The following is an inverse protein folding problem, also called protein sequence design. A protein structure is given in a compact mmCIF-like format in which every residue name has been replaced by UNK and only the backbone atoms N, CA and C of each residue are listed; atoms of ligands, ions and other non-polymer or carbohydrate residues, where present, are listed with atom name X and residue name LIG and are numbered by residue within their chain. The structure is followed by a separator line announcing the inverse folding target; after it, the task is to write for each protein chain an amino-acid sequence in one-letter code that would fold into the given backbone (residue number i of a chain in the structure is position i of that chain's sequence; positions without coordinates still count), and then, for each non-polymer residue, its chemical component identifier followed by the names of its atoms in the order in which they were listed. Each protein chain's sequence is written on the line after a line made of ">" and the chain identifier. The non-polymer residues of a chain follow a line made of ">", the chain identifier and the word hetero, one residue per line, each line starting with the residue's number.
data_IF_861795080114
#
_entry.id   IF_861795080114
#
_cell.length_a   1.000
_cell.length_b   1.000
_cell.length_c   1.000
_cell.angle_alpha   90.00
_cell.angle_beta   90.00
_cell.angle_gamma   90.00
#
_symmetry.space_group_name_H-M   'P 1'
#
loop_
_entity.id
_entity.type
_entity.pdbx_description
1 polymer ?
#
# COMPACT_ATOMS: atom_id res chain seq x y z
N UNK A 1 22.63 3.72 -13.04
CA UNK A 1 22.01 4.69 -12.14
C UNK A 1 20.90 4.27 -11.68
N UNK A 2 21.17 4.42 -10.17
CA UNK A 2 20.17 3.80 -9.32
C UNK A 2 18.64 4.65 -9.25
N UNK A 3 17.41 3.74 -9.63
CA UNK A 3 16.26 4.38 -9.85
C UNK A 3 15.65 5.17 -8.43
N UNK A 4 15.29 6.38 -8.31
CA UNK A 4 14.86 7.35 -7.20
C UNK A 4 14.51 6.79 -6.95
N UNK A 5 14.25 6.45 -5.44
CA UNK A 5 13.22 6.08 -4.38
C UNK A 5 11.90 6.10 -5.05
N UNK A 6 11.11 5.41 -5.02
CA UNK A 6 9.72 5.58 -5.13
C UNK A 6 8.69 5.93 -4.06
N UNK A 7 8.27 6.99 -4.40
CA UNK A 7 7.24 7.58 -3.58
C UNK A 7 5.69 6.84 -3.57
N UNK A 8 5.55 6.10 -2.37
CA UNK A 8 4.47 5.07 -2.48
C UNK A 8 3.28 5.80 -1.92
N UNK A 9 3.21 7.08 -1.41
CA UNK A 9 2.08 7.87 -1.56
C UNK A 9 1.29 8.51 -2.53
N UNK A 10 2.56 9.23 -3.37
CA UNK A 10 2.07 9.73 -4.93
C UNK A 10 1.77 8.43 -5.76
N UNK A 11 2.95 6.99 -5.88
CA UNK A 11 2.31 6.12 -6.37
C UNK A 11 1.08 4.86 -5.78
N UNK A 12 0.98 4.85 -5.33
CA UNK A 12 -0.21 4.17 -4.01
C UNK A 12 -1.45 4.59 -4.42
N UNK A 13 -1.58 6.32 -4.21
CA UNK A 13 -3.01 6.73 -4.62
C UNK A 13 -3.10 6.93 -5.72
N UNK A 14 -2.59 7.07 -7.01
CA UNK A 14 -2.51 7.28 -8.47
C UNK A 14 -3.08 5.05 -8.72
N UNK A 15 -2.51 4.67 -7.69
CA UNK A 15 -2.46 2.96 -8.33
C UNK A 15 -4.26 2.29 -7.89
N UNK A 16 -4.86 2.84 -6.16
CA UNK A 16 -5.56 3.34 -5.98
C UNK A 16 -7.09 3.94 -6.65
N UNK A 17 -6.81 5.58 -7.06
CA UNK A 17 -7.59 5.97 -8.00
C UNK A 17 -7.98 5.07 -9.17
N UNK A 18 -7.33 4.91 -9.39
CA UNK A 18 -7.16 3.67 -10.70
C UNK A 18 -7.58 2.41 -10.86
N UNK A 19 -7.61 2.07 -9.63
CA UNK A 19 -8.55 0.60 -9.45
C UNK A 19 -9.99 1.23 -8.98
N UNK A 20 -10.54 2.05 -8.54
CA UNK A 20 -11.39 2.64 -8.39
C UNK A 20 -12.43 2.64 -9.17
N UNK A 21 -11.68 3.31 -10.44
CA UNK A 21 -12.17 4.00 -11.68
C UNK A 21 -12.62 2.33 -12.55
N UNK A 22 -12.03 1.45 -12.56
CA UNK A 22 -12.37 0.18 -13.22
C UNK A 22 -13.07 -0.91 -12.63
N UNK A 23 -12.76 -0.55 -11.52
CA UNK A 23 -13.71 -1.31 -10.38
C UNK A 23 -15.22 -0.90 -10.51
N UNK A 24 -15.62 0.82 -10.45
CA UNK A 24 -16.88 1.22 -10.61
C UNK A 24 -17.07 0.96 -11.90
N UNK A 25 -16.61 1.02 -13.25
CA UNK A 25 -16.69 0.79 -14.63
C UNK A 25 -17.07 -0.31 -14.60
N UNK A 26 -16.47 -1.26 -14.38
CA UNK A 26 -17.14 -3.08 -14.07
C UNK A 26 -18.32 -3.03 -13.58
N UNK A 27 -18.82 -2.47 -12.40
CA UNK A 27 -19.69 -2.62 -11.48
C UNK A 27 -21.12 -1.94 -12.29
N UNK A 28 -20.89 -0.57 -12.85
CA UNK A 28 -21.87 0.27 -13.67
C UNK A 28 -22.94 -0.70 -14.84
N UNK A 29 -21.84 -1.15 -15.67
CA UNK A 29 -21.95 -1.98 -16.67
C UNK A 29 -22.96 -3.39 -16.15
N UNK A 30 -22.39 -3.96 -15.03
CA UNK A 30 -23.34 -4.88 -14.74
C UNK A 30 -24.73 -4.72 -14.15
N UNK A 31 -24.82 -3.62 -13.10
CA UNK A 31 -25.91 -2.72 -12.52
C UNK A 31 -26.99 -2.74 -14.23
N UNK A 32 -26.72 -2.07 -14.89
CA UNK A 32 -27.58 -1.97 -16.48
C UNK A 32 -27.60 -3.29 -16.93
N UNK A 33 -26.61 -4.05 -17.09
CA UNK A 33 -27.37 -5.61 -17.58
C UNK A 33 -28.16 -6.66 -16.96
N UNK A 34 -28.87 -5.65 -15.27
CA UNK A 34 -28.62 -6.80 -14.14
C UNK A 34 -28.21 -7.72 -13.75
N UNK A 35 -26.86 -7.76 -14.03
CA UNK A 35 -26.07 -8.86 -13.81
C UNK A 35 -25.27 -8.70 -12.37
N UNK A 36 -24.25 -10.01 -11.23
CA UNK A 36 -23.77 -10.09 -10.54
C UNK A 36 -22.67 -8.95 -10.04
N UNK A 37 -22.96 -8.14 -9.21
CA UNK A 37 -22.25 -7.22 -8.69
C UNK A 37 -20.91 -7.37 -8.48
N UNK A 38 -21.10 -9.04 -7.42
CA UNK A 38 -19.26 -9.33 -6.65
C UNK A 38 -19.04 -10.15 -7.94
N UNK A 39 -19.41 -10.43 -9.04
CA UNK A 39 -18.86 -10.97 -10.42
C UNK A 39 -17.77 -9.91 -10.57
N UNK A 40 -18.54 -8.94 -11.42
CA UNK A 40 -18.16 -7.20 -11.84
C UNK A 40 -17.30 -6.72 -11.15
N UNK A 41 -16.79 -7.03 -9.66
CA UNK A 41 -15.92 -6.19 -8.76
C UNK A 41 -14.66 -7.37 -8.79
N UNK A 42 -14.90 -8.70 -8.50
CA UNK A 42 -13.70 -9.07 -9.04
C UNK A 42 -13.28 -9.09 -10.24
N UNK A 43 -14.02 -8.94 -11.65
CA UNK A 43 -13.66 -9.05 -12.79
C UNK A 43 -12.83 -7.30 -12.80
N UNK A 44 -13.45 -6.25 -12.45
CA UNK A 44 -12.63 -5.42 -12.47
C UNK A 44 -11.28 -5.36 -11.84
N UNK A 45 -11.18 -5.95 -10.64
CA UNK A 45 -10.00 -5.89 -9.43
C UNK A 45 -8.95 -6.94 -10.57
N UNK A 46 -9.02 -7.72 -10.81
CA UNK A 46 -8.13 -8.87 -12.24
C UNK A 46 -8.05 -7.39 -13.52
N UNK A 47 -9.12 -6.64 -14.07
CA UNK A 47 -8.67 -5.68 -15.03
C UNK A 47 -7.54 -4.51 -14.34
N UNK A 48 -7.91 -4.18 -13.11
CA UNK A 48 -6.71 -3.66 -12.68
C UNK A 48 -5.40 -4.16 -12.76
N UNK A 49 -5.37 -4.81 -11.99
CA UNK A 49 -3.79 -5.75 -11.93
C UNK A 49 -3.41 -5.88 -13.50
N UNK A 50 -4.56 -6.43 -14.52
CA UNK A 50 -3.60 -6.57 -16.18
C UNK A 50 -3.29 -5.88 -16.62
N UNK A 51 -3.85 -4.24 -16.30
CA UNK A 51 -3.84 -2.99 -16.53
C UNK A 51 -2.56 -2.04 -16.33
N UNK A 52 -2.53 -2.42 -14.59
CA UNK A 52 -1.11 -1.49 -14.15
C UNK A 52 0.56 -2.52 -14.88
N UNK A 53 0.15 -3.69 -15.13
CA UNK A 53 1.19 -4.68 -15.68
C UNK A 53 1.55 -4.43 -17.03
N UNK A 54 0.46 -4.31 -17.88
CA UNK A 54 1.11 -3.48 -19.38
C UNK A 54 0.66 -2.13 -19.72
N UNK A 55 0.41 -1.46 -18.67
CA UNK A 55 0.54 -0.05 -19.27
C UNK A 55 1.50 0.66 -17.90
N UNK A 56 1.52 0.45 -17.16
CA UNK A 56 2.61 0.97 -15.96
C UNK A 56 3.71 0.24 -15.63
N UNK A 57 4.48 -0.86 -16.21
CA UNK A 57 5.09 -1.84 -16.25
C UNK A 57 5.12 -2.09 -14.62
N UNK A 58 4.15 -1.97 -13.96
CA UNK A 58 4.25 -2.47 -12.23
C UNK A 58 3.77 -4.05 -12.54
N UNK A 59 4.44 -5.24 -11.76
CA UNK A 59 3.87 -6.03 -11.29
C UNK A 59 2.60 -6.25 -10.69
N UNK A 60 1.78 -7.01 -10.48
CA UNK A 60 0.60 -7.23 -9.52
C UNK A 60 1.29 -7.56 -8.05
N UNK A 61 2.14 -8.10 -7.90
CA UNK A 61 2.38 -7.91 -6.41
C UNK A 61 3.14 -6.85 -6.20
N UNK A 62 3.75 -5.69 -6.98
CA UNK A 62 4.28 -4.17 -6.46
C UNK A 62 2.93 -3.55 -6.24
N UNK A 63 2.14 -3.92 -7.45
CA UNK A 63 0.57 -2.35 -7.09
C UNK A 63 -0.08 -3.35 -5.86
N UNK A 64 0.04 -4.05 -5.84
CA UNK A 64 -1.34 -4.59 -4.53
C UNK A 64 -0.28 -4.20 -3.25
N UNK A 65 1.41 -4.20 -3.00
CA UNK A 65 1.29 -3.73 -2.16
C UNK A 65 1.75 -1.89 -1.97
N UNK A 66 1.96 -1.64 -2.93
CA UNK A 66 1.79 -0.31 -2.69
C UNK A 66 0.21 0.88 -2.27
N UNK A 67 -0.62 -0.19 -3.35
CA UNK A 67 -2.12 0.15 -2.71
C UNK A 67 -2.25 -0.28 -1.22
N UNK A 68 -2.01 -1.37 -1.24
CA UNK A 68 -2.14 -2.16 0.83
C UNK A 68 -1.54 -1.08 1.79
N UNK A 69 -0.13 -0.41 1.19
CA UNK A 69 0.54 0.63 2.00
C UNK A 69 0.00 2.25 1.85
N UNK A 70 -0.39 2.25 0.81
CA UNK A 70 -1.57 3.68 0.70
C UNK A 70 -2.06 3.72 1.44
N UNK A 71 -3.46 2.74 1.48
CA UNK A 71 -4.41 2.34 1.90
C UNK A 71 -4.16 2.18 3.53
N UNK A 72 -3.12 1.83 4.51
CA UNK A 72 -3.28 1.90 5.30
C UNK A 72 -2.74 2.85 5.80
N UNK A 73 -1.66 3.70 5.39
CA UNK A 73 -1.01 4.84 6.28
C UNK A 73 -2.19 6.13 5.70
N UNK A 74 -2.55 6.41 4.85
CA UNK A 74 -3.35 7.66 4.33
C UNK A 74 -4.11 8.27 4.81
N UNK A 75 -4.65 7.93 5.97
CA UNK A 75 -5.27 8.19 7.36
C UNK A 75 -4.71 8.07 8.45
N UNK A 76 -3.43 7.44 8.73
CA UNK A 76 -2.82 7.33 10.14
C UNK A 76 -2.34 8.22 10.58
N UNK A 77 -2.44 8.01 12.01
CA UNK A 77 -1.76 9.60 12.92
C UNK A 77 -0.18 9.39 12.37
N UNK A 78 0.61 8.70 12.25
CA UNK A 78 1.73 8.60 11.55
C UNK A 78 2.06 9.09 10.57
N UNK A 79 0.93 9.47 9.24
CA UNK A 79 1.15 9.49 8.15
C UNK A 79 1.94 10.26 7.99
N UNK A 80 2.29 11.53 8.07
CA UNK A 80 3.49 12.52 7.64
C UNK A 80 5.11 11.96 8.41
N UNK A 81 5.75 11.49 9.46
CA UNK A 81 6.23 10.44 10.00
C UNK A 81 6.77 9.54 9.29
N UNK A 82 5.59 8.51 8.73
CA UNK A 82 6.18 7.11 7.88
C UNK A 82 6.33 7.52 5.94
N UNK A 83 5.79 8.55 5.98
CA UNK A 83 6.53 9.13 4.58
C UNK A 83 7.59 9.76 4.39
N UNK A 84 7.93 10.77 5.55
CA UNK A 84 9.42 11.19 5.46
C UNK A 84 10.46 10.42 6.07
N UNK A 85 9.97 8.98 6.61
CA UNK A 85 11.15 8.48 7.32
C UNK A 85 11.55 6.71 7.00
N UNK A 86 10.45 6.53 6.26
CA UNK A 86 9.94 5.02 5.50
C UNK A 86 10.78 4.90 4.35
N UNK A 87 10.90 3.30 3.56
CA UNK A 87 10.95 3.51 2.56
C UNK A 87 9.48 2.34 2.01
N UNK A 88 9.48 2.27 0.44
CA UNK A 88 8.52 1.39 0.57
C UNK A 88 8.41 0.18 0.63
N UNK A 89 9.97 -0.82 1.28
CA UNK A 89 9.77 -1.77 1.29
C UNK A 89 10.16 -1.88 3.43
N UNK A 90 10.33 -1.03 3.89
CA UNK A 90 10.02 -1.02 5.41
C UNK A 90 8.70 -0.45 5.47
N UNK A 91 7.83 0.46 5.09
CA UNK A 91 6.53 0.47 4.79
C UNK A 91 5.83 -0.35 4.60
N UNK A 92 5.97 -1.60 4.15
CA UNK A 92 5.20 -2.40 3.56
C UNK A 92 5.21 -4.16 4.72
N UNK A 93 6.41 -4.13 5.42
CA UNK A 93 6.91 -4.32 6.86
C UNK A 93 5.37 -4.27 7.62
N UNK A 94 5.10 -2.87 8.03
CA UNK A 94 4.34 -1.89 9.35
C UNK A 94 2.88 -1.86 8.58
N UNK A 95 2.81 -2.41 7.11
CA UNK A 95 1.20 -1.63 7.31
C UNK A 95 0.47 -3.18 7.73
N UNK A 96 0.97 -4.22 8.39
CA UNK A 96 0.09 -5.06 9.22
C UNK A 96 -0.51 -4.45 10.45
N UNK A 97 0.33 -3.52 11.23
CA UNK A 97 0.78 -2.96 12.30
C UNK A 97 -0.56 -1.58 12.57
N UNK A 98 -1.25 -2.11 13.86
CA UNK A 98 -2.63 -0.30 13.88
C UNK A 98 -1.40 0.54 14.53
N UNK A 99 -1.32 1.52 14.38
CA UNK A 99 -0.99 3.00 14.73
C UNK A 99 -0.56 2.72 16.24
N UNK A 100 -0.90 2.49 17.12
CA UNK A 100 -0.45 2.53 18.36
C UNK A 100 0.43 1.48 18.53
N UNK A 101 0.75 0.09 17.97
CA UNK A 101 1.37 -0.54 18.06
C UNK A 101 2.87 -0.18 17.49
N UNK A 102 2.80 0.87 16.05
CA UNK A 102 4.27 1.91 15.36
C UNK A 102 4.53 2.80 16.08
N UNK A 103 3.64 3.32 17.16
CA UNK A 103 4.43 4.51 17.74
C UNK A 103 5.68 4.85 18.66
N UNK A 104 5.71 3.65 19.02
CA UNK A 104 7.83 3.22 19.21
C UNK A 104 8.54 3.19 18.06
N UNK A 105 8.08 2.42 17.13
CA UNK A 105 8.99 2.04 16.09
C UNK A 105 9.29 3.52 15.11
N UNK A 106 8.27 4.35 15.21
CA UNK A 106 8.08 5.78 14.32
C UNK A 106 9.04 6.65 15.07
N UNK A 107 9.31 6.67 15.91
CA UNK A 107 9.86 7.25 17.35
C UNK A 107 11.14 6.84 17.19
N UNK A 108 11.33 5.40 16.96
CA UNK A 108 12.80 4.70 16.88
C UNK A 108 13.67 5.49 15.49
N UNK A 109 12.88 5.06 14.51
CA UNK A 109 13.25 5.67 13.34
C UNK A 109 13.64 6.96 13.24
N UNK A 110 12.54 7.76 13.83
CA UNK A 110 13.26 9.17 13.70
C UNK A 110 14.37 9.64 14.53
N UNK A 111 14.45 8.97 15.63
CA UNK A 111 16.15 9.03 16.31
C UNK A 111 17.22 8.16 15.62
N UNK A 112 16.76 7.02 14.79
CA UNK A 112 17.79 6.48 14.03
C UNK A 112 17.32 5.98 12.58
N UNK A 113 17.66 7.02 12.15
CA UNK A 113 17.46 6.94 10.47
C UNK A 113 18.02 6.06 9.46
N UNK A 114 19.14 5.27 10.60
CA UNK A 114 19.41 4.27 9.91
C UNK A 114 19.20 3.06 10.34
N UNK A 115 18.02 2.59 10.96
CA UNK A 115 17.37 1.50 11.22
C UNK A 115 17.37 1.10 9.92
N UNK A 116 17.45 -0.33 9.37
CA UNK A 116 17.55 -1.39 8.98
C UNK A 116 16.04 -1.55 8.59
N UNK A 117 15.63 -1.85 7.70
CA UNK A 117 14.25 -3.05 7.65
C UNK A 117 14.39 -4.15 8.50
N UNK A 118 15.36 -4.96 8.41
CA UNK A 118 15.73 -6.74 9.25
C UNK A 118 15.57 -6.24 10.68
N UNK A 119 16.28 -4.82 11.18
CA UNK A 119 16.08 -4.15 12.32
C UNK A 119 14.16 -4.19 13.08
N UNK A 120 13.93 -3.48 11.89
CA UNK A 120 12.86 -3.21 12.25
C UNK A 120 11.49 -4.59 12.40
N UNK A 121 11.65 -4.95 11.47
CA UNK A 121 11.54 -6.87 11.67
C UNK A 121 11.44 -7.56 13.50
N UNK A 122 13.09 -7.18 13.83
CA UNK A 122 13.28 -7.90 15.04
C UNK A 122 12.53 -7.02 16.34
N UNK A 123 12.60 -5.63 15.85
CA UNK A 123 11.55 -4.56 16.92
C UNK A 123 10.68 -4.93 17.26
N UNK A 124 9.56 -5.17 16.13
CA UNK A 124 8.16 -5.57 16.08
C UNK A 124 8.39 -6.93 16.70
N UNK A 125 8.77 -7.83 16.49
CA UNK A 125 8.47 -9.15 16.92
C UNK A 125 8.84 -9.39 18.78
N UNK A 126 9.80 -8.35 18.94
CA UNK A 126 10.09 -8.24 20.61
C UNK A 126 9.14 -7.72 21.33
N UNK A 127 8.43 -6.98 20.70
CA UNK A 127 7.38 -5.78 21.46
C UNK A 127 5.55 -6.68 21.12
N UNK A 128 5.56 -7.43 20.13
CA UNK A 128 4.30 -8.52 20.19
C UNK A 128 4.41 -9.94 21.01
N UNK A 129 5.87 -9.90 21.67
CA UNK A 129 6.14 -10.76 22.69
C UNK A 129 6.19 -10.20 24.08
N UNK A 130 6.34 -9.06 24.76
CA UNK A 130 6.07 -8.52 25.77
C UNK A 130 4.49 -8.02 26.17
#
# INVERSE_FOLDING_TARGET
>A
MLKPPVDVFVTGKALVDLKEIVVNACIENARSEGSSLTVAERKGATFFYKYAEMNLRVSKAMAAQYVRVYERFVDSRHRAKVEALFNAGELAVLAPYSDDELTEIVLEKATNPTLTREQLKHLLKTRQAA
#
